data_IF_396739950591
#
_entry.id   IF_396739950591
#
_cell.length_a   1.000
_cell.length_b   1.000
_cell.length_c   1.000
_cell.angle_alpha   90.00
_cell.angle_beta   90.00
_cell.angle_gamma   90.00
#
_symmetry.space_group_name_H-M   'P 1'
#
loop_
_entity.id
_entity.type
_entity.pdbx_description
1 polymer ?
#
# COMPACT_ATOMS: atom_id res chain seq x y z
N UNK A 1 -28.31 -74.53 52.54
CA UNK A 1 -28.76 -73.43 52.02
C UNK A 1 -27.82 -72.53 52.12
N UNK A 2 -27.47 -72.05 51.42
CA UNK A 2 -26.06 -70.80 51.48
C UNK A 2 -26.95 -69.56 50.65
N UNK A 3 -26.37 -68.00 51.12
CA UNK A 3 -26.71 -67.38 49.82
C UNK A 3 -25.24 -67.05 49.56
N UNK A 4 -25.64 -66.66 48.41
CA UNK A 4 -24.72 -66.12 47.56
C UNK A 4 -24.56 -64.62 47.71
N UNK A 5 -23.27 -64.17 47.99
CA UNK A 5 -22.97 -62.60 48.45
C UNK A 5 -22.42 -62.24 46.93
N UNK A 6 -23.12 -61.46 46.04
CA UNK A 6 -22.93 -60.64 44.76
C UNK A 6 -21.93 -59.62 46.06
N UNK A 7 -20.57 -59.46 44.93
CA UNK A 7 -19.71 -58.43 45.12
C UNK A 7 -19.94 -57.78 43.89
N UNK A 8 -20.67 -56.54 43.94
CA UNK A 8 -20.60 -55.38 42.84
C UNK A 8 -19.33 -54.71 43.32
N UNK A 9 -17.90 -55.12 42.21
CA UNK A 9 -17.06 -54.14 41.80
C UNK A 9 -17.39 -52.82 41.35
N UNK A 10 -17.40 -51.92 41.69
CA UNK A 10 -17.32 -50.42 40.74
C UNK A 10 -15.78 -50.12 40.44
N UNK A 11 -16.05 -50.44 39.53
CA UNK A 11 -14.83 -49.48 38.67
C UNK A 11 -15.23 -48.12 38.24
N UNK A 12 -14.32 -47.24 38.97
CA UNK A 12 -14.05 -45.66 39.03
C UNK A 12 -13.23 -45.80 37.71
N UNK A 13 -13.90 -45.75 36.71
CA UNK A 13 -13.09 -45.04 35.15
C UNK A 13 -12.98 -43.72 35.37
N UNK A 14 -11.77 -43.53 36.17
CA UNK A 14 -11.57 -41.81 36.51
C UNK A 14 -11.17 -41.32 34.19
N UNK A 15 -12.34 -40.63 33.75
CA UNK A 15 -11.98 -40.05 32.77
C UNK A 15 -11.14 -38.39 32.61
N UNK A 16 -9.58 -39.00 32.49
CA UNK A 16 -8.62 -38.16 32.53
C UNK A 16 -9.38 -37.25 31.25
N UNK A 17 -10.20 -36.37 31.33
CA UNK A 17 -10.38 -35.44 30.30
C UNK A 17 -9.17 -34.70 30.24
N UNK A 18 -8.38 -34.85 29.00
CA UNK A 18 -7.43 -33.90 28.52
C UNK A 18 -8.51 -32.51 28.05
N UNK A 19 -8.07 -31.35 28.99
CA UNK A 19 -8.60 -30.46 27.99
C UNK A 19 -7.31 -30.16 26.88
N UNK A 20 -7.57 -30.33 26.13
CA UNK A 20 -7.11 -30.03 24.42
C UNK A 20 -7.16 -28.61 24.95
N UNK A 21 -6.32 -27.63 25.44
CA UNK A 21 -6.17 -26.13 25.40
C UNK A 21 -6.38 -25.63 23.50
N UNK A 22 -7.64 -25.22 23.46
CA UNK A 22 -7.75 -24.86 22.45
C UNK A 22 -6.34 -23.72 22.62
N UNK A 23 -5.63 -24.59 20.91
CA UNK A 23 -4.45 -23.26 21.16
C UNK A 23 -5.47 -21.64 20.62
N UNK A 24 -5.46 -21.21 21.10
CA UNK A 24 -5.85 -19.57 20.90
C UNK A 24 -4.43 -19.15 19.85
N UNK A 25 -5.08 -19.85 18.48
CA UNK A 25 -4.47 -19.24 17.16
C UNK A 25 -4.82 -17.56 17.04
N UNK A 26 -4.02 -17.09 17.92
CA UNK A 26 -4.14 -15.48 17.13
C UNK A 26 -4.22 -15.12 15.99
N UNK A 27 -5.77 -15.03 15.87
CA UNK A 27 -6.32 -14.65 14.47
C UNK A 27 -5.82 -13.49 13.84
N UNK A 28 -4.19 -13.34 13.54
CA UNK A 28 -3.66 -12.48 13.27
C UNK A 28 -4.61 -11.82 11.86
N UNK A 29 -5.47 -10.97 12.04
CA UNK A 29 -6.54 -10.48 10.96
C UNK A 29 -5.78 -10.79 9.71
N UNK A 30 -6.42 -11.62 8.91
CA UNK A 30 -6.20 -11.96 7.63
C UNK A 30 -5.79 -11.10 6.60
N UNK A 31 -4.59 -10.83 6.31
CA UNK A 31 -4.02 -9.47 5.53
C UNK A 31 -4.65 -9.70 4.11
N UNK A 32 -4.69 -8.99 4.12
CA UNK A 32 -5.32 -8.71 1.99
C UNK A 32 -4.85 -9.31 0.92
N UNK A 33 -5.45 -10.11 0.48
CA UNK A 33 -4.93 -10.77 -0.98
C UNK A 33 -4.57 -9.46 -2.07
N UNK A 34 -3.74 -9.15 -2.27
CA UNK A 34 -3.13 -8.02 -3.47
C UNK A 34 -2.74 -8.47 -4.89
N UNK A 35 -3.44 -7.98 -5.76
CA UNK A 35 -2.88 -7.82 -7.21
C UNK A 35 -2.11 -6.84 -7.37
N UNK A 36 -0.83 -6.34 -8.57
CA UNK A 36 0.32 -5.84 -8.17
C UNK A 36 0.50 -5.79 -9.95
N UNK A 37 -0.32 -4.51 -10.25
CA UNK A 37 -0.05 -4.37 -12.05
C UNK A 37 0.53 -3.00 -12.37
N UNK A 38 1.41 -3.11 -13.35
CA UNK A 38 2.01 -2.11 -14.36
C UNK A 38 1.10 -1.32 -15.25
N UNK A 39 1.83 0.03 -15.30
CA UNK A 39 1.50 1.06 -16.85
C UNK A 39 2.62 1.73 -17.34
N UNK A 40 3.00 1.80 -18.34
CA UNK A 40 3.89 2.58 -18.66
C UNK A 40 3.71 2.63 -20.27
N UNK A 41 2.16 3.49 -20.53
CA UNK A 41 1.40 4.57 -21.12
C UNK A 41 2.35 5.15 -21.95
N UNK A 42 3.33 6.45 -20.90
CA UNK A 42 3.67 7.42 -20.93
C UNK A 42 5.46 7.33 -21.56
N UNK A 43 5.68 8.05 -22.40
CA UNK A 43 7.03 7.83 -23.30
C UNK A 43 8.44 8.26 -22.37
N UNK A 44 8.11 8.71 -20.92
CA UNK A 44 9.36 8.77 -19.81
C UNK A 44 8.95 7.59 -19.06
N UNK A 45 8.12 6.42 -18.63
CA UNK A 45 7.87 5.05 -18.07
C UNK A 45 8.59 4.65 -18.05
N UNK A 46 9.52 3.58 -17.53
CA UNK A 46 10.34 2.57 -17.87
C UNK A 46 9.18 1.33 -18.14
N UNK A 47 9.43 0.44 -19.49
CA UNK A 47 8.43 -0.60 -20.04
C UNK A 47 8.41 -1.76 -19.19
N UNK A 48 7.45 -2.73 -19.24
CA UNK A 48 6.69 -3.54 -18.44
C UNK A 48 7.60 -4.84 -18.41
N UNK A 49 8.05 -4.80 -19.99
CA UNK A 49 8.83 -6.00 -20.31
C UNK A 49 10.53 -6.04 -19.93
N UNK A 50 10.98 -4.98 -19.43
CA UNK A 50 12.06 -4.14 -19.37
C UNK A 50 12.32 -5.20 -17.69
N UNK A 51 13.68 -5.56 -17.99
CA UNK A 51 14.33 -5.92 -17.06
C UNK A 51 14.47 -5.31 -16.01
N UNK A 52 14.42 -4.18 -15.82
CA UNK A 52 14.73 -3.12 -14.94
C UNK A 52 13.45 -2.76 -14.01
N UNK A 53 11.77 -2.69 -14.82
CA UNK A 53 10.77 -2.98 -14.84
C UNK A 53 10.58 -4.08 -13.44
N UNK A 54 11.09 -5.57 -14.24
CA UNK A 54 11.18 -6.88 -13.18
C UNK A 54 11.85 -6.96 -12.16
N UNK A 55 12.82 -6.47 -11.95
CA UNK A 55 13.71 -6.44 -10.73
C UNK A 55 12.95 -5.21 -9.64
N UNK A 56 12.28 -4.20 -10.28
CA UNK A 56 11.64 -3.48 -8.80
C UNK A 56 10.77 -4.27 -8.81
N UNK A 57 9.58 -5.13 -9.41
CA UNK A 57 8.18 -5.85 -9.36
C UNK A 57 8.97 -7.12 -8.21
N UNK A 58 10.08 -8.00 -8.66
CA UNK A 58 10.34 -9.11 -7.59
C UNK A 58 10.90 -8.28 -6.51
N UNK A 59 11.88 -7.14 -6.48
CA UNK A 59 12.27 -6.63 -5.09
C UNK A 59 11.17 -6.12 -3.51
N UNK A 60 10.44 -5.42 -4.44
CA UNK A 60 8.53 -5.06 -4.11
C UNK A 60 7.53 -6.24 -3.38
N UNK A 61 7.64 -7.27 -4.43
CA UNK A 61 6.88 -9.00 -4.16
C UNK A 61 7.74 -9.18 -2.52
N UNK A 62 8.81 -9.39 -2.92
CA UNK A 62 9.71 -9.88 -1.89
C UNK A 62 9.58 -9.00 -0.49
N UNK A 63 9.85 -7.72 -0.38
CA UNK A 63 9.28 -6.93 0.68
C UNK A 63 8.16 -7.18 1.32
N UNK A 64 6.81 -7.07 0.39
CA UNK A 64 5.46 -6.96 1.52
C UNK A 64 5.16 -8.57 1.63
N UNK A 65 5.52 -10.00 1.11
CA UNK A 65 5.72 -11.02 1.69
C UNK A 65 5.91 -10.98 2.91
N UNK A 66 7.58 -10.67 2.87
CA UNK A 66 7.99 -10.62 4.22
C UNK A 66 7.43 -9.82 5.20
N UNK A 67 6.89 -8.96 4.85
CA UNK A 67 5.47 -8.24 5.67
C UNK A 67 4.56 -8.73 5.95
N UNK A 68 4.19 -10.12 5.36
CA UNK A 68 3.00 -10.81 5.56
C UNK A 68 1.87 -10.97 4.58
N UNK A 69 1.77 -10.55 3.55
CA UNK A 69 1.18 -9.77 2.47
C UNK A 69 1.06 -11.12 1.59
N UNK A 70 -0.29 -11.71 1.35
CA UNK A 70 -0.64 -12.16 -0.07
C UNK A 70 -0.13 -11.52 -1.44
N UNK A 71 0.65 -11.61 -2.09
CA UNK A 71 1.22 -10.63 -3.26
C UNK A 71 0.89 -11.70 -4.16
N UNK A 72 0.15 -11.32 -5.41
CA UNK A 72 -0.09 -11.84 -6.25
C UNK A 72 0.25 -10.51 -7.72
N UNK A 73 1.07 -11.13 -8.80
CA UNK A 73 1.63 -10.10 -9.89
C UNK A 73 0.66 -10.68 -11.10
N UNK A 74 0.68 -9.80 -11.90
CA UNK A 74 -0.42 -9.63 -13.19
C UNK A 74 0.03 -11.12 -13.86
N UNK A 75 1.20 -11.39 -13.74
CA UNK A 75 1.91 -12.93 -14.44
C UNK A 75 1.48 -14.24 -13.99
N UNK A 76 1.30 -14.18 -12.47
CA UNK A 76 0.87 -14.93 -11.56
C UNK A 76 -0.27 -15.71 -11.88
N UNK A 77 -1.19 -14.46 -12.29
CA UNK A 77 -2.84 -14.59 -12.22
C UNK A 77 -3.48 -15.16 -13.56
N UNK A 78 -4.21 -16.01 -14.34
CA UNK A 78 -4.34 -16.32 -15.51
C UNK A 78 -5.32 -14.75 -15.79
N UNK A 79 -5.10 -14.09 -16.53
CA UNK A 79 -6.11 -13.10 -16.88
C UNK A 79 -6.37 -13.36 -18.25
N UNK A 80 -7.36 -12.93 -19.01
CA UNK A 80 -8.05 -12.49 -20.41
C UNK A 80 -6.63 -12.97 -21.39
N UNK A 81 -6.27 -12.89 -22.32
CA UNK A 81 -5.19 -12.49 -23.42
C UNK A 81 -5.56 -11.00 -23.87
N UNK A 82 -6.47 -10.72 -23.64
CA UNK A 82 -6.88 -9.12 -23.74
C UNK A 82 -6.67 -7.85 -22.96
N UNK A 83 -6.91 -8.71 -21.33
CA UNK A 83 -6.34 -7.69 -20.41
C UNK A 83 -4.41 -7.76 -20.14
N UNK A 84 -3.79 -8.73 -20.87
CA UNK A 84 -2.55 -8.95 -20.94
C UNK A 84 -2.23 -7.64 -21.38
N UNK A 85 -3.00 -7.70 -23.04
CA UNK A 85 -1.55 -6.76 -23.84
C UNK A 85 -2.00 -5.14 -23.21
N UNK A 86 -2.65 -4.98 -22.74
CA UNK A 86 -3.27 -3.30 -22.61
C UNK A 86 -2.63 -2.24 -21.89
N UNK A 87 -1.73 -1.63 -22.43
CA UNK A 87 -0.99 -0.50 -21.90
C UNK A 87 -1.34 0.31 -20.88
N UNK A 88 -2.37 1.08 -20.97
CA UNK A 88 -3.28 1.68 -20.32
C UNK A 88 -4.73 1.14 -19.85
N UNK A 89 -4.88 0.80 -18.35
CA UNK A 89 -6.72 0.43 -18.14
C UNK A 89 -7.14 1.26 -17.84
N UNK A 90 -8.51 1.79 -17.26
CA UNK A 90 -9.28 2.64 -16.48
C UNK A 90 -8.97 1.67 -15.22
N UNK A 91 -9.58 2.43 -14.12
CA UNK A 91 -9.66 1.82 -12.73
C UNK A 91 -11.34 0.72 -12.87
N UNK A 92 -12.10 1.08 -13.39
CA UNK A 92 -13.29 -0.23 -13.93
C UNK A 92 -13.27 -1.53 -14.52
N UNK A 93 -12.14 -1.29 -15.37
CA UNK A 93 -11.47 -2.37 -16.00
C UNK A 93 -10.62 -3.25 -15.34
N UNK A 94 -9.83 -2.83 -14.19
CA UNK A 94 -8.75 -3.20 -13.31
C UNK A 94 -9.26 -3.96 -12.22
N UNK A 95 -10.08 -3.27 -12.01
CA UNK A 95 -11.78 -3.90 -10.56
C UNK A 95 -11.57 -5.29 -11.64
N UNK A 96 -12.63 -4.96 -12.71
CA UNK A 96 -12.98 -6.23 -13.48
C UNK A 96 -12.25 -7.18 -13.30
N UNK A 97 -11.35 -6.86 -14.14
CA UNK A 97 -9.95 -8.01 -13.93
C UNK A 97 -9.54 -8.59 -12.64
N UNK A 98 -9.50 -7.16 -11.57
CA UNK A 98 -8.94 -8.46 -10.41
C UNK A 98 -10.60 -9.22 -9.75
N UNK A 99 -11.66 -8.73 -9.79
CA UNK A 99 -12.86 -9.84 -9.76
C UNK A 99 -13.11 -11.17 -10.15
N UNK A 100 -12.33 -11.18 -11.62
CA UNK A 100 -12.03 -12.43 -12.46
C UNK A 100 -11.57 -13.12 -11.42
N UNK A 101 -10.27 -12.88 -10.89
CA UNK A 101 -9.65 -13.65 -10.38
C UNK A 101 -10.62 -14.23 -8.84
N UNK A 102 -10.17 -16.15 -9.20
CA UNK A 102 -11.45 -16.50 -8.21
C UNK A 102 -10.98 -17.40 -7.14
N UNK A 103 -9.63 -17.72 -7.31
CA UNK A 103 -7.75 -18.14 -6.51
C UNK A 103 -6.90 -17.68 -6.16
N UNK A 104 -6.97 -16.97 -5.35
CA UNK A 104 -7.20 -16.46 -4.17
C UNK A 104 -8.58 -15.00 -4.71
N UNK A 105 -9.42 -14.66 -4.08
CA UNK A 105 -10.29 -13.67 -3.92
C UNK A 105 -9.09 -12.27 -4.31
N UNK A 106 -9.18 -11.28 -5.04
CA UNK A 106 -8.13 -9.98 -4.75
C UNK A 106 -9.43 -8.98 -3.72
N UNK A 107 -8.67 -8.41 -2.64
CA UNK A 107 -9.08 -7.69 -2.01
C UNK A 107 -8.63 -5.79 -2.40
N UNK A 108 -7.69 -5.79 -2.80
CA UNK A 108 -6.77 -4.69 -3.79
C UNK A 108 -6.01 -4.73 -4.92
N UNK A 109 -5.79 -4.03 -5.42
CA UNK A 109 -5.24 -3.91 -6.80
C UNK A 109 -4.46 -2.56 -6.06
N UNK A 110 -3.09 -2.89 -6.70
CA UNK A 110 -1.99 -1.95 -6.37
C UNK A 110 -1.39 -1.82 -8.09
N UNK A 111 -1.96 -0.32 -8.49
CA UNK A 111 -1.23 -0.02 -9.96
C UNK A 111 -0.42 1.03 -9.89
N UNK A 112 0.93 0.90 -10.74
CA UNK A 112 1.77 1.45 -10.66
C UNK A 112 2.53 1.68 -12.10
N UNK A 113 3.60 3.05 -11.71
CA UNK A 113 4.15 3.47 -13.17
C UNK A 113 5.56 3.74 -12.41
N UNK A 114 6.47 3.21 -13.20
CA UNK A 114 7.98 3.68 -12.92
C UNK A 114 8.70 4.83 -14.06
N UNK A 115 8.49 5.71 -13.67
CA UNK A 115 9.16 7.29 -14.33
C UNK A 115 10.03 7.67 -14.30
N UNK A 116 10.74 7.48 -15.28
CA UNK A 116 12.43 7.90 -15.43
C UNK A 116 12.82 9.04 -16.59
N UNK A 117 12.60 10.26 -16.08
CA UNK A 117 13.23 11.45 -16.91
C UNK A 117 14.55 12.06 -16.52
N UNK A 118 15.13 12.05 -17.78
CA UNK A 118 16.42 12.79 -18.10
C UNK A 118 16.68 14.23 -18.10
N UNK A 119 17.39 14.84 -17.34
CA UNK A 119 17.52 16.40 -17.81
C UNK A 119 19.08 16.35 -18.55
N UNK A 120 19.31 16.59 -19.57
CA UNK A 120 20.90 16.99 -19.81
C UNK A 120 21.61 18.48 -19.62
N UNK A 121 22.75 18.48 -19.05
CA UNK A 121 23.22 19.35 -18.72
C UNK A 121 24.94 19.60 -19.79
N UNK A 122 25.59 20.68 -19.35
CA UNK A 122 26.97 20.34 -20.04
C UNK A 122 27.86 19.42 -20.11
N UNK A 123 27.74 18.47 -19.16
CA UNK A 123 28.84 17.63 -18.72
C UNK A 123 28.35 16.68 -18.25
N UNK A 124 27.00 16.59 -17.82
CA UNK A 124 26.68 15.31 -17.60
C UNK A 124 25.09 15.19 -18.09
N UNK A 125 24.48 13.87 -17.41
CA UNK A 125 22.60 13.66 -17.57
C UNK A 125 22.39 13.36 -16.78
N UNK A 126 21.30 14.13 -15.45
CA UNK A 126 20.67 13.89 -14.36
C UNK A 126 19.55 12.95 -14.66
N UNK A 127 19.55 11.51 -13.89
CA UNK A 127 18.60 11.19 -14.33
C UNK A 127 17.39 10.58 -12.90
N UNK A 128 16.19 11.64 -13.09
CA UNK A 128 15.40 11.03 -11.72
C UNK A 128 14.63 10.37 -11.80
N UNK A 129 14.71 9.05 -11.02
CA UNK A 129 13.12 8.27 -11.36
C UNK A 129 12.84 8.42 -9.96
N UNK A 130 11.20 7.92 -10.41
CA UNK A 130 10.17 8.24 -9.55
C UNK A 130 9.14 7.01 -10.14
N UNK A 131 8.85 6.80 -8.84
CA UNK A 131 7.43 5.67 -8.93
C UNK A 131 6.29 5.82 -8.40
N UNK A 132 4.98 6.18 -8.95
CA UNK A 132 3.69 6.64 -8.64
C UNK A 132 2.69 5.92 -8.79
N UNK A 133 1.16 5.56 -8.19
CA UNK A 133 0.45 4.86 -8.15
C UNK A 133 -0.94 4.80 -7.32
N UNK A 134 -1.70 3.93 -7.51
CA UNK A 134 -3.40 3.89 -6.60
C UNK A 134 -3.17 2.62 -6.61
N UNK A 135 -4.19 2.84 -5.33
CA UNK A 135 -4.85 1.25 -4.81
C UNK A 135 -6.34 1.76 -4.99
N UNK A 136 -6.45 0.41 -5.32
CA UNK A 136 -8.28 0.23 -5.62
C UNK A 136 -8.87 -1.27 -4.69
N UNK A 137 -9.79 -0.54 -4.13
CA UNK A 137 -10.33 -1.79 -3.47
C UNK A 137 -11.45 -2.62 -4.07
N UNK A 138 -10.96 -4.07 -4.44
CA UNK A 138 -11.45 -4.36 -5.69
C UNK A 138 -13.22 -4.25 -5.37
N UNK A 139 -13.49 -5.07 -3.96
CA UNK A 139 -14.88 -5.24 -3.94
C UNK A 139 -15.74 -4.03 -3.71
N UNK A 140 -15.34 -2.76 -3.31
CA UNK A 140 -16.14 -1.33 -3.17
C UNK A 140 -16.09 -0.61 -4.98
N UNK A 141 -14.36 -0.97 -5.30
CA UNK A 141 -14.19 -0.52 -6.57
C UNK A 141 -13.75 1.01 -6.08
N UNK A 142 -14.26 1.26 -4.52
CA UNK A 142 -13.26 2.72 -4.29
C UNK A 142 -11.56 2.89 -4.80
N UNK A 143 -11.31 4.39 -5.09
CA UNK A 143 -9.93 4.65 -4.71
C UNK A 143 -9.71 4.74 -3.45
N UNK A 144 -8.23 4.13 -2.98
CA UNK A 144 -7.92 4.10 -1.19
C UNK A 144 -6.83 4.91 -1.22
N UNK A 145 -6.42 5.00 -2.19
CA UNK A 145 -5.47 6.34 -2.23
C UNK A 145 -4.63 5.99 -3.30
N UNK A 146 -3.23 7.34 -3.44
CA UNK A 146 -2.04 7.54 -4.01
C UNK A 146 -0.70 7.17 -3.44
N UNK A 147 -0.19 6.76 -4.09
CA UNK A 147 1.37 7.17 -3.40
C UNK A 147 2.21 7.73 -4.48
N UNK A 148 3.43 7.98 -3.95
CA UNK A 148 5.10 8.17 -4.29
C UNK A 148 6.14 7.71 -3.77
N UNK A 149 7.08 6.95 -4.61
CA UNK A 149 8.30 7.08 -4.02
C UNK A 149 9.68 7.92 -5.38
N UNK A 150 10.36 8.40 -4.75
CA UNK A 150 11.37 9.11 -5.70
C UNK A 150 12.38 8.88 -4.76
N UNK A 151 13.91 8.58 -5.36
CA UNK A 151 14.99 8.67 -5.10
C UNK A 151 15.38 9.97 -4.33
N UNK A 152 15.76 10.02 -3.16
CA UNK A 152 16.21 11.66 -2.67
C UNK A 152 17.21 12.32 -3.44
N UNK A 153 18.34 11.34 -4.54
CA UNK A 153 19.14 12.29 -5.65
C UNK A 153 19.15 11.39 -6.76
N UNK A 154 18.96 12.19 -8.09
CA UNK A 154 19.10 12.15 -9.22
C UNK A 154 20.27 11.52 -9.66
N UNK A 155 20.53 10.05 -10.09
CA UNK A 155 21.57 9.54 -10.73
C UNK A 155 22.37 10.50 -11.96
N UNK A 156 23.54 10.40 -12.07
CA UNK A 156 24.66 11.16 -13.14
C UNK A 156 24.97 10.00 -13.92
N UNK A 157 24.76 9.93 -15.09
CA UNK A 157 24.91 9.78 -16.40
C UNK A 157 25.56 10.55 -17.38
N UNK A 158 26.27 9.61 -18.59
CA UNK A 158 27.00 10.26 -19.45
C UNK A 158 26.52 11.64 -20.09
N UNK A 159 26.99 12.40 -20.95
CA UNK A 159 26.32 13.43 -21.47
C UNK A 159 25.14 13.69 -22.47
N UNK A 160 25.63 12.28 -23.51
CA UNK A 160 24.60 11.87 -24.52
C UNK A 160 23.75 10.41 -23.96
N UNK A 161 23.38 10.40 -22.67
CA UNK A 161 22.34 8.98 -22.40
C UNK A 161 21.47 8.98 -22.62
N UNK A 162 20.95 8.01 -24.09
CA UNK A 162 19.65 7.43 -24.53
C UNK A 162 19.32 6.61 -23.79
N UNK A 163 17.93 6.09 -24.18
CA UNK A 163 17.11 5.78 -23.48
C UNK A 163 17.49 4.16 -22.94
N UNK A 164 18.42 3.55 -23.44
CA UNK A 164 18.52 2.26 -23.20
C UNK A 164 19.92 2.34 -21.78
N UNK A 165 20.89 3.83 -21.82
CA UNK A 165 21.27 4.22 -20.75
C UNK A 165 21.07 4.96 -19.81
N UNK A 166 19.59 5.50 -20.08
CA UNK A 166 18.85 5.96 -18.72
C UNK A 166 18.20 4.83 -18.34
N UNK A 167 17.54 3.71 -19.12
CA UNK A 167 17.39 2.60 -18.15
C UNK A 167 18.18 1.60 -17.76
N UNK A 168 19.60 1.57 -17.95
CA UNK A 168 20.50 0.74 -17.32
C UNK A 168 20.86 1.31 -15.86
N UNK A 169 20.99 3.02 -15.95
CA UNK A 169 21.19 3.62 -14.96
C UNK A 169 20.17 4.01 -13.66
N UNK A 170 19.00 3.70 -14.42
CA UNK A 170 17.70 3.14 -13.03
C UNK A 170 17.60 1.77 -12.40
N UNK A 171 17.90 0.95 -13.56
CA UNK A 171 18.40 -0.28 -13.36
C UNK A 171 19.83 -0.38 -12.11
N UNK A 172 20.27 0.50 -11.91
CA UNK A 172 21.40 0.01 -10.76
C UNK A 172 20.50 0.45 -9.02
N UNK A 173 19.27 1.36 -9.29
CA UNK A 173 18.53 1.47 -7.74
C UNK A 173 17.48 0.35 -8.26
N UNK A 174 17.36 -0.95 -9.06
CA UNK A 174 15.79 -1.07 -9.03
C UNK A 174 15.36 -1.87 -7.72
N UNK A 175 16.41 -2.37 -7.14
CA UNK A 175 15.74 -3.28 -5.44
C UNK A 175 15.57 -2.39 -4.92
N UNK A 176 16.41 -1.31 -4.64
CA UNK A 176 16.32 -0.46 -3.61
C UNK A 176 14.81 0.34 -4.01
N UNK A 177 14.16 1.05 -5.46
CA UNK A 177 12.83 0.83 -5.37
C UNK A 177 11.81 0.31 -5.30
N UNK A 178 12.22 -0.80 -5.59
CA UNK A 178 10.93 -1.99 -4.90
C UNK A 178 10.88 -2.31 -3.85
N UNK A 179 12.02 -2.12 -2.65
CA UNK A 179 12.02 -1.92 -1.52
C UNK A 179 11.31 -0.90 -0.40
N UNK A 180 11.97 0.08 -0.75
CA UNK A 180 11.20 1.52 -0.76
C UNK A 180 9.63 1.78 -0.86
N UNK A 181 9.33 1.15 -2.47
CA UNK A 181 7.69 0.67 -2.65
C UNK A 181 7.05 -0.34 -1.46
N UNK A 182 7.71 -1.14 -1.44
CA UNK A 182 6.65 -2.07 -0.63
C UNK A 182 6.52 -1.76 0.56
N UNK A 183 7.92 -0.93 1.91
CA UNK A 183 7.61 -0.06 2.72
C UNK A 183 6.23 0.86 2.93
N UNK A 184 6.34 1.52 1.71
CA UNK A 184 5.20 2.53 1.70
C UNK A 184 4.08 1.91 1.69
N UNK A 185 4.02 0.32 0.63
CA UNK A 185 2.74 0.36 0.15
C UNK A 185 2.62 -0.59 1.71
N UNK A 186 3.27 -1.21 2.24
CA UNK A 186 3.31 -1.66 3.58
C UNK A 186 1.93 -1.21 4.69
N UNK A 187 2.68 -0.12 5.19
CA UNK A 187 1.90 1.04 5.71
C UNK A 187 0.89 1.31 5.57
N UNK A 188 0.79 2.02 3.95
CA UNK A 188 -0.42 2.20 3.72
C UNK A 188 -1.88 1.12 3.74
N UNK A 189 -1.18 -0.25 3.88
CA UNK A 189 -2.11 -1.49 3.72
C UNK A 189 -2.59 -1.96 5.17
N UNK A 190 -1.61 -1.16 5.83
CA UNK A 190 -1.42 -2.36 7.28
C UNK A 190 -3.10 -2.14 8.00
N UNK A 191 -3.53 -0.84 7.71
CA UNK A 191 -5.06 -0.10 8.17
C UNK A 191 -6.07 -1.16 7.58
N UNK A 192 -5.87 -1.89 6.60
CA UNK A 192 -6.77 -3.22 6.43
C UNK A 192 -6.49 -3.96 6.95
N UNK A 193 -5.92 -4.33 7.55
CA UNK A 193 -5.55 -5.66 8.11
C UNK A 193 -6.31 -5.64 9.58
N UNK A 194 -6.19 -4.35 9.66
CA UNK A 194 -6.32 -4.28 11.70
C UNK A 194 -7.95 -3.48 11.61
N UNK A 195 -8.97 -3.73 10.43
CA UNK A 195 -9.98 -3.53 10.31
C UNK A 195 -10.80 -4.42 10.31
N UNK A 196 -10.27 -5.66 9.84
CA UNK A 196 -11.33 -7.30 10.03
C UNK A 196 -11.43 -7.24 11.46
N UNK A 197 -10.94 -7.15 12.07
CA UNK A 197 -10.90 -7.46 14.31
C UNK A 197 -11.72 -6.36 14.25
N UNK A 198 -12.24 -5.50 13.98
CA UNK A 198 -13.80 -4.46 14.42
C UNK A 198 -14.92 -5.19 13.98
N UNK A 199 -15.09 -5.95 13.51
CA UNK A 199 -16.81 -6.76 13.39
C UNK A 199 -17.72 -6.65 14.56
N UNK A 200 -17.49 -6.04 15.91
CA UNK A 200 -17.71 -5.75 16.80
C UNK A 200 -18.54 -4.52 17.56
N UNK A 201 -18.12 -3.19 17.28
CA UNK A 201 -18.82 -2.30 17.79
C UNK A 201 -19.94 -1.96 16.54
N UNK A 202 -21.21 -2.29 17.34
CA UNK A 202 -22.84 -1.75 17.18
C UNK A 202 -23.15 0.10 17.64
N UNK A 203 -21.78 0.92 17.70
CA UNK A 203 -22.28 2.38 17.66
C UNK A 203 -21.59 2.73 16.29
N UNK A 204 -22.66 3.43 15.77
CA UNK A 204 -22.69 4.44 14.56
C UNK A 204 -22.03 5.72 14.70
N UNK A 205 -20.27 5.39 14.70
CA UNK A 205 -19.62 6.56 14.37
C UNK A 205 -18.64 6.83 12.94
N UNK A 206 -19.71 7.20 12.09
CA UNK A 206 -18.76 7.45 10.81
C UNK A 206 -17.53 8.24 10.69
N UNK A 207 -16.68 7.03 11.25
CA UNK A 207 -15.14 7.73 11.15
C UNK A 207 -14.10 6.54 10.46
N UNK A 208 -14.59 5.70 9.85
CA UNK A 208 -13.88 4.29 9.23
C UNK A 208 -13.82 4.89 7.41
N UNK A 209 -12.84 6.29 7.92
CA UNK A 209 -12.27 6.33 6.02
C UNK A 209 -10.92 6.13 6.02
N UNK A 210 -10.09 5.94 5.58
CA UNK A 210 -8.90 6.10 5.10
C UNK A 210 -8.54 7.69 5.60
N UNK A 211 -7.00 7.79 5.98
CA UNK A 211 -6.53 9.41 6.19
C UNK A 211 -6.65 9.50 4.63
N UNK A 212 -6.82 10.52 4.48
CA UNK A 212 -6.60 11.42 3.08
C UNK A 212 -5.83 12.03 2.96
N UNK A 213 -4.85 12.31 2.21
CA UNK A 213 -3.84 13.43 2.59
C UNK A 213 -4.39 14.73 1.62
N UNK A 214 -4.40 15.78 1.95
CA UNK A 214 -4.48 17.17 1.85
C UNK A 214 -3.33 18.46 1.45
N UNK A 215 -3.44 18.84 0.58
CA UNK A 215 -2.29 20.01 0.28
C UNK A 215 -3.30 21.22 1.41
N UNK A 216 -2.69 21.76 2.89
CA UNK A 216 -3.26 23.16 3.22
C UNK A 216 -1.98 23.64 2.87
N UNK A 217 -3.18 25.01 2.23
CA UNK A 217 -2.18 26.38 2.18
C UNK A 217 -2.50 27.36 2.99
N UNK A 218 -1.95 27.82 3.50
CA UNK A 218 -1.96 29.19 4.50
C UNK A 218 -1.33 30.32 3.53
N UNK A 219 -1.91 31.48 3.23
CA UNK A 219 -1.68 32.90 2.61
C UNK A 219 -2.20 33.82 3.40
N UNK A 220 -0.87 34.24 4.20
CA UNK A 220 -1.25 36.02 4.39
C UNK A 220 -0.98 35.70 6.12
N UNK A 221 -0.39 34.84 6.37
CA UNK A 221 -0.16 34.23 7.95
C UNK A 221 1.55 35.16 7.92
N UNK A 222 1.58 35.41 9.73
CA UNK A 222 2.90 35.57 9.61
C UNK A 222 3.60 34.27 10.34
N UNK A 223 5.06 33.94 10.46
CA UNK A 223 5.66 32.94 10.80
C UNK A 223 5.11 32.01 12.47
N UNK A 224 4.23 33.21 13.34
CA UNK A 224 4.20 32.69 14.33
C UNK A 224 3.19 32.62 14.01
N UNK A 225 2.17 33.03 13.38
CA UNK A 225 0.40 32.31 13.13
C UNK A 225 0.47 30.93 12.56
N UNK A 226 1.61 30.55 11.80
CA UNK A 226 1.70 29.51 11.23
C UNK A 226 2.10 28.64 12.09
N UNK A 227 3.10 28.82 13.69
CA UNK A 227 3.51 28.10 14.52
C UNK A 227 2.37 27.57 15.38
N UNK A 228 1.31 28.44 15.53
CA UNK A 228 0.02 28.06 16.54
C UNK A 228 -1.00 27.52 15.23
N UNK A 229 -0.48 27.74 14.18
CA UNK A 229 -2.02 26.78 13.00
C UNK A 229 -0.80 24.91 13.19
N UNK A 230 -0.26 25.20 12.88
CA UNK A 230 0.90 23.91 13.36
C UNK A 230 0.23 22.81 14.32
N UNK A 231 0.41 23.74 15.64
CA UNK A 231 -0.36 23.33 17.09
C UNK A 231 -2.10 22.54 16.56
N UNK A 232 -2.72 23.32 16.09
CA UNK A 232 -4.13 23.31 16.15
C UNK A 232 -4.29 22.25 15.04
N UNK A 233 -3.29 22.05 13.70
CA UNK A 233 -3.65 20.55 12.43
C UNK A 233 -3.50 19.21 13.29
N UNK A 234 -2.73 19.39 14.34
CA UNK A 234 -2.36 17.95 15.03
C UNK A 234 -3.27 17.74 15.95
N UNK A 235 -4.04 19.13 16.56
CA UNK A 235 -5.09 18.42 17.34
C UNK A 235 -6.36 18.26 16.85
N UNK A 236 -6.34 18.31 15.23
CA UNK A 236 -7.93 17.46 14.78
C UNK A 236 -8.29 16.14 14.88
N UNK A 237 -9.13 16.10 15.12
CA UNK A 237 -9.95 14.81 15.42
C UNK A 237 -9.76 13.59 14.09
N UNK A 238 -9.08 12.76 14.13
CA UNK A 238 -8.57 11.96 12.87
C UNK A 238 -7.29 12.52 12.18
N UNK A 239 -6.31 13.55 13.09
CA UNK A 239 -4.98 13.90 11.89
C UNK A 239 -4.26 12.18 11.97
N UNK A 240 -3.39 12.10 11.80
CA UNK A 240 -2.59 10.97 11.22
C UNK A 240 -1.27 11.35 10.94
N UNK A 241 -0.96 12.41 10.20
CA UNK A 241 0.32 12.71 10.00
C UNK A 241 0.16 13.72 9.20
N UNK A 242 1.39 15.14 9.09
CA UNK A 242 1.74 16.14 8.38
C UNK A 242 3.37 16.53 8.00
N UNK A 243 3.72 16.75 6.99
CA UNK A 243 4.51 17.54 6.96
C UNK A 243 4.96 18.69 5.89
N UNK A 244 5.88 19.93 6.13
CA UNK A 244 5.82 20.94 5.24
C UNK A 244 6.41 21.07 3.73
N UNK A 245 5.37 21.14 2.78
CA UNK A 245 5.64 20.81 1.88
C UNK A 245 6.44 22.58 1.16
N UNK A 246 6.07 23.53 1.61
CA UNK A 246 6.84 25.07 1.31
C UNK A 246 6.58 26.06 2.28
N UNK A 247 7.68 27.14 2.93
CA UNK A 247 7.28 27.73 3.48
C UNK A 247 8.03 28.95 3.30
N UNK A 248 7.51 30.06 3.08
CA UNK A 248 8.23 31.50 2.96
C UNK A 248 7.10 32.05 4.30
N UNK A 249 7.71 33.78 3.86
CA UNK A 249 7.31 34.75 4.77
C UNK A 249 5.59 34.69 5.03
N UNK A 250 5.09 34.31 3.92
CA UNK A 250 3.53 35.14 3.87
C UNK A 250 2.74 33.41 3.16
N UNK A 251 3.39 32.67 3.18
CA UNK A 251 2.77 31.50 2.31
C UNK A 251 3.31 29.71 3.27
N UNK A 252 2.51 29.30 3.80
CA UNK A 252 3.13 27.91 4.30
C UNK A 252 2.15 26.83 3.82
N UNK A 253 2.69 26.11 2.92
CA UNK A 253 2.34 24.61 2.67
C UNK A 253 2.33 23.35 2.94
N UNK A 254 1.47 22.75 3.60
CA UNK A 254 1.54 21.11 4.36
C UNK A 254 0.56 20.32 3.37
N UNK A 255 1.25 19.36 3.54
CA UNK A 255 0.89 18.02 3.19
C UNK A 255 0.23 17.54 4.47
N UNK A 256 -0.93 17.28 4.44
CA UNK A 256 -1.66 16.77 5.73
C UNK A 256 -2.79 15.46 5.64
N UNK A 257 -2.65 14.64 6.32
CA UNK A 257 -3.14 12.93 6.15
C UNK A 257 -4.27 13.18 7.55
N UNK A 258 -5.21 12.73 7.41
CA UNK A 258 -6.50 12.63 7.86
C UNK A 258 -7.46 12.01 8.03
N UNK A 259 -8.17 11.48 8.50
CA UNK A 259 -9.60 10.29 8.41
C UNK A 259 -10.61 11.57 8.54
N UNK A 260 -10.62 12.68 9.04
CA UNK A 260 -11.90 13.65 8.85
C UNK A 260 -12.09 13.89 7.38
N UNK A 261 -13.24 14.38 7.06
CA UNK A 261 -13.66 14.73 6.22
C UNK A 261 -13.40 16.00 5.83
N UNK A 262 -12.91 16.36 4.44
CA UNK A 262 -12.43 17.84 3.68
C UNK A 262 -13.66 18.60 4.51
N UNK A 263 -14.82 18.24 4.44
CA UNK A 263 -15.63 19.32 4.96
C UNK A 263 -15.69 19.87 6.64
N UNK A 264 -14.89 18.99 7.21
CA UNK A 264 -14.55 19.55 8.55
C UNK A 264 -13.20 20.30 8.82
N UNK A 265 -12.60 20.26 7.59
CA UNK A 265 -11.71 21.52 7.54
C UNK A 265 -11.70 22.71 7.23
N UNK A 266 -12.60 22.68 6.18
CA UNK A 266 -13.41 24.27 5.60
C UNK A 266 -13.89 24.92 7.10
N UNK A 267 -13.99 24.25 8.27
CA UNK A 267 -15.01 25.08 9.03
C UNK A 267 -14.23 25.71 9.97
#
# INVERSE_FOLDING_TARGET
MKPILLMIVVTLLAACQTTQGADEQDEVGQRPNIIIMGEDADKDTVPRNSRVYRRVLDALVNEMNDEGFNVYDEAAVTLDDFAQGRVRRTDAEIIDIARSVKRPPIDVAVIYSIYASAKKLSYTTKIRTRITGRLLNVRSGKRLGNFEVELPQPDNAPVNCQRECILETVGKNARVLGMDLGVVLTKKLDWLAARSDDKHDKDGHDNDGLASAYSLVFTGFTPDDITEIEEYIVAFRGYEHHRPVSSSLRNAEYWYETKSKSARLNR
#
